data_IF_473622792469
#
_entry.id   IF_473622792469
#
_cell.length_a   1.000
_cell.length_b   1.000
_cell.length_c   1.000
_cell.angle_alpha   90.00
_cell.angle_beta   90.00
_cell.angle_gamma   90.00
#
_symmetry.space_group_name_H-M   'P 1'
#
loop_
_entity.id
_entity.type
_entity.pdbx_description
1 polymer ?
#
# COMPACT_ATOMS: atom_id res chain seq x y z
N UNK A 1 -17.41 12.43 -8.25
CA UNK A 1 -16.26 11.23 -8.32
C UNK A 1 -16.77 10.21 -7.56
N UNK A 2 -16.18 8.87 -8.54
CA UNK A 2 -17.11 7.56 -8.06
C UNK A 2 -16.10 7.14 -6.89
N UNK A 3 -16.85 5.86 -6.51
CA UNK A 3 -16.17 5.24 -5.60
C UNK A 3 -14.83 5.46 -5.76
N UNK A 4 -13.96 5.05 -6.76
CA UNK A 4 -12.65 4.25 -6.80
C UNK A 4 -11.92 5.09 -7.07
N UNK A 5 -12.05 6.72 -7.59
CA UNK A 5 -11.21 7.90 -7.90
C UNK A 5 -11.43 8.09 -5.94
N UNK A 6 -12.12 8.18 -5.60
CA UNK A 6 -12.37 8.36 -3.79
C UNK A 6 -11.41 7.96 -3.25
N UNK A 7 -11.35 6.35 -3.18
CA UNK A 7 -10.52 5.55 -2.77
C UNK A 7 -9.13 5.66 -3.17
N UNK A 8 -8.71 5.84 -4.86
CA UNK A 8 -7.40 6.60 -5.12
C UNK A 8 -7.43 7.71 -4.39
N UNK A 9 -7.81 8.43 -4.12
CA UNK A 9 -7.28 9.94 -3.41
C UNK A 9 -7.09 9.42 -2.15
N UNK A 10 -7.62 8.59 -0.97
CA UNK A 10 -7.39 8.90 -0.37
C UNK A 10 -6.22 7.58 0.01
N UNK A 11 -5.54 6.46 -1.08
CA UNK A 11 -4.72 5.88 -1.28
C UNK A 11 -3.00 6.58 -0.79
N UNK A 12 -3.21 7.53 -1.48
CA UNK A 12 -1.84 8.85 -1.32
C UNK A 12 -1.66 8.86 0.27
N UNK A 13 -3.08 8.84 1.26
CA UNK A 13 -2.68 9.30 2.51
C UNK A 13 -1.97 7.84 3.08
N UNK A 14 -2.24 6.86 2.64
CA UNK A 14 -1.97 5.55 3.06
C UNK A 14 -0.49 5.11 2.93
N UNK A 15 -0.25 5.47 1.56
CA UNK A 15 1.33 6.06 1.06
C UNK A 15 1.92 6.70 1.62
N UNK A 16 1.52 8.33 2.12
CA UNK A 16 2.33 9.16 3.30
C UNK A 16 2.26 7.99 4.55
N UNK A 17 1.52 7.48 4.95
CA UNK A 17 1.90 6.66 6.34
C UNK A 17 2.98 5.71 6.11
N UNK A 18 3.01 4.81 4.68
CA UNK A 18 4.19 3.82 5.00
C UNK A 18 5.17 4.62 4.84
N UNK A 19 5.71 6.06 4.11
CA UNK A 19 6.78 6.50 3.90
C UNK A 19 7.09 7.70 5.34
N UNK A 20 5.98 7.86 6.24
CA UNK A 20 6.28 8.35 7.16
C UNK A 20 7.38 7.51 8.69
N UNK A 21 6.12 5.93 8.86
CA UNK A 21 6.22 4.51 9.45
C UNK A 21 7.98 4.83 9.02
N UNK A 22 8.64 4.28 7.67
CA UNK A 22 9.47 4.17 7.33
C UNK A 22 10.84 4.65 7.72
N UNK A 23 10.64 6.34 7.28
CA UNK A 23 11.56 7.43 7.30
C UNK A 23 11.57 7.56 8.97
N UNK A 24 10.42 7.81 9.82
CA UNK A 24 10.54 7.90 11.42
C UNK A 24 11.38 6.65 12.17
N UNK A 25 11.24 5.70 11.67
CA UNK A 25 12.04 4.18 12.45
C UNK A 25 13.12 4.51 12.10
N UNK A 26 13.67 4.87 10.53
CA UNK A 26 15.03 5.00 10.10
C UNK A 26 15.50 6.24 11.09
N UNK A 27 14.77 7.28 11.45
CA UNK A 27 15.39 8.33 11.99
C UNK A 27 15.57 7.97 13.33
N UNK A 28 14.94 7.13 14.30
CA UNK A 28 15.07 6.42 15.18
C UNK A 28 16.60 5.40 15.39
N UNK A 29 16.33 4.97 14.42
CA UNK A 29 17.36 3.87 14.55
C UNK A 29 18.75 4.28 14.02
N UNK A 30 18.57 5.31 13.20
CA UNK A 30 20.32 5.44 12.54
C UNK A 30 20.34 7.43 12.49
N UNK A 31 19.82 8.20 12.91
CA UNK A 31 19.85 9.38 13.24
C UNK A 31 19.31 10.13 11.83
N UNK A 32 18.64 11.23 12.23
CA UNK A 32 18.54 12.52 11.73
C UNK A 32 19.59 12.92 10.61
N UNK A 33 20.66 12.91 10.81
CA UNK A 33 21.78 13.24 9.64
C UNK A 33 21.92 12.61 8.63
N UNK A 34 21.87 10.47 9.45
CA UNK A 34 21.74 9.90 8.19
C UNK A 34 20.50 9.92 7.37
N UNK A 35 19.44 9.80 8.38
CA UNK A 35 18.29 10.05 7.45
C UNK A 35 18.24 11.29 5.88
N UNK A 36 18.49 12.18 6.66
CA UNK A 36 18.70 13.38 6.02
C UNK A 36 19.88 13.46 4.63
N UNK A 37 20.93 12.57 5.02
CA UNK A 37 22.14 12.55 4.05
C UNK A 37 22.19 11.90 3.46
N UNK A 38 22.95 11.47 2.08
CA UNK A 38 22.94 10.62 0.74
C UNK A 38 22.82 8.93 1.46
N UNK A 39 23.02 8.92 2.26
CA UNK A 39 22.83 7.56 2.76
C UNK A 39 23.59 6.74 2.39
N UNK A 40 24.92 6.98 1.48
CA UNK A 40 25.72 5.67 0.81
C UNK A 40 26.28 4.87 1.33
N UNK A 41 26.86 5.23 2.86
CA UNK A 41 26.87 3.91 3.87
C UNK A 41 26.12 3.48 4.32
N UNK A 42 26.36 1.54 3.99
CA UNK A 42 25.17 1.38 3.94
C UNK A 42 25.38 0.75 6.05
N UNK A 43 24.34 0.72 6.90
CA UNK A 43 24.26 0.55 8.01
C UNK A 43 22.92 -0.52 8.28
N UNK A 44 23.21 -1.27 9.17
CA UNK A 44 22.36 -1.82 9.78
C UNK A 44 21.06 -1.25 10.27
N UNK A 45 19.75 -1.50 9.62
CA UNK A 45 18.45 -1.35 10.10
C UNK A 45 17.70 -1.96 11.43
N UNK A 46 17.24 -1.46 12.31
CA UNK A 46 16.62 -2.33 13.53
C UNK A 46 15.73 -2.85 12.93
N UNK A 47 14.99 -3.48 13.49
CA UNK A 47 14.33 -4.93 13.33
C UNK A 47 12.62 -4.24 12.72
N UNK A 48 12.43 -3.10 13.30
CA UNK A 48 11.09 -2.26 12.97
C UNK A 48 11.32 -1.36 11.61
N UNK A 49 12.56 -0.62 11.66
CA UNK A 49 12.80 -0.05 10.74
C UNK A 49 12.87 -1.01 9.34
N UNK A 50 12.98 -1.97 9.56
CA UNK A 50 13.43 -3.22 8.33
C UNK A 50 12.08 -3.92 8.00
N UNK A 51 11.14 -3.91 9.01
CA UNK A 51 9.49 -4.31 8.71
C UNK A 51 9.05 -3.20 7.52
N UNK A 52 9.31 -1.98 8.31
CA UNK A 52 8.66 -0.43 7.57
C UNK A 52 9.44 -0.53 6.28
N UNK A 53 10.32 -0.71 5.86
CA UNK A 53 11.16 -0.47 4.57
C UNK A 53 10.42 -1.72 3.64
N UNK A 54 10.28 -2.95 4.60
CA UNK A 54 9.64 -4.33 3.33
C UNK A 54 8.27 -3.83 3.07
N UNK A 55 7.36 -3.53 4.39
CA UNK A 55 5.87 -2.86 4.18
C UNK A 55 5.81 -2.05 2.97
N UNK A 56 6.44 -0.98 3.02
CA UNK A 56 6.53 0.34 1.81
C UNK A 56 6.80 -0.73 0.77
N UNK A 57 8.21 -0.73 0.52
CA UNK A 57 8.15 -1.91 -0.88
C UNK A 57 6.95 -2.41 -1.40
N UNK A 58 6.36 -3.40 -0.36
CA UNK A 58 5.15 -4.31 -0.94
C UNK A 58 3.87 -3.57 -1.39
N UNK A 59 3.58 -2.57 -0.58
CA UNK A 59 2.47 -1.67 -0.83
C UNK A 59 2.91 -1.01 -2.65
N UNK A 60 4.19 -0.92 -2.59
CA UNK A 60 4.68 0.27 -4.27
C UNK A 60 4.49 -1.14 -5.37
N UNK A 61 4.51 -2.32 -4.94
CA UNK A 61 5.13 -3.27 -6.06
C UNK A 61 3.52 -3.77 -6.44
N UNK A 62 2.33 -3.20 -5.49
CA UNK A 62 1.00 -3.49 -6.25
C UNK A 62 0.28 -1.79 -6.76
N UNK A 63 0.42 -1.12 -5.74
CA UNK A 63 0.10 0.70 -5.89
C UNK A 63 0.14 0.78 -7.38
N UNK A 64 1.10 0.65 -8.38
CA UNK A 64 0.80 1.42 -10.01
C UNK A 64 -0.51 0.51 -10.21
N UNK A 65 -0.83 -0.45 -10.08
CA UNK A 65 -2.09 -1.21 -10.61
C UNK A 65 -3.34 -0.92 -10.03
N UNK A 66 -3.66 -0.70 -8.36
CA UNK A 66 -4.55 0.04 -8.39
C UNK A 66 -4.99 1.27 -8.73
N UNK A 67 -3.77 2.45 -8.97
CA UNK A 67 -3.83 3.59 -9.30
C UNK A 67 -4.47 3.30 -11.18
N UNK A 68 -4.10 2.35 -11.89
CA UNK A 68 -4.23 2.34 -13.05
C UNK A 68 -5.93 1.83 -13.13
N UNK A 69 -5.96 0.90 -12.70
CA UNK A 69 -7.46 -0.05 -12.65
C UNK A 69 -8.71 1.15 -12.21
N UNK A 70 -8.13 2.28 -11.04
CA UNK A 70 -9.25 2.78 -10.63
C UNK A 70 -9.28 4.19 -11.16
N UNK A 71 -8.42 4.45 -12.16
CA UNK A 71 -8.03 5.70 -13.42
C UNK A 71 -9.35 5.34 -14.18
N UNK A 72 -8.83 4.32 -14.81
CA UNK A 72 -9.57 3.51 -15.65
C UNK A 72 -11.16 3.19 -15.60
N UNK A 73 -11.31 2.84 -14.27
CA UNK A 73 -12.68 2.63 -14.00
C UNK A 73 -13.30 4.40 -14.46
N UNK A 74 -13.20 5.13 -13.37
CA UNK A 74 -13.33 6.48 -13.13
C UNK A 74 -13.50 7.27 -14.59
N UNK A 75 -12.52 7.15 -15.69
CA UNK A 75 -12.50 7.79 -16.87
C UNK A 75 -13.77 7.23 -17.82
N UNK A 76 -13.31 5.80 -17.90
CA UNK A 76 -14.52 4.97 -18.86
C UNK A 76 -15.64 5.46 -18.22
N UNK A 77 -16.14 5.84 -16.85
CA UNK A 77 -17.22 5.90 -16.03
C UNK A 77 -17.91 4.43 -15.86
N UNK A 78 -17.19 3.46 -15.96
CA UNK A 78 -17.02 2.11 -15.23
C UNK A 78 -17.45 1.83 -13.76
N UNK A 79 -18.39 2.50 -13.26
CA UNK A 79 -18.63 2.15 -11.73
C UNK A 79 -19.66 0.82 -11.52
N UNK A 80 -19.00 -0.48 -11.30
CA UNK A 80 -20.41 -1.47 -11.02
C UNK A 80 -19.80 -1.93 -9.50
N UNK A 81 -20.70 -2.85 -9.20
CA UNK A 81 -20.33 -3.84 -8.18
C UNK A 81 -18.86 -4.13 -7.71
N UNK A 82 -18.66 -5.00 -8.95
CA UNK A 82 -16.87 -5.39 -8.83
C UNK A 82 -16.06 -4.61 -8.70
N UNK A 83 -16.20 -3.48 -9.44
CA UNK A 83 -15.02 -2.33 -9.24
C UNK A 83 -15.07 -1.97 -7.44
N UNK A 84 -16.16 -1.57 -7.26
CA UNK A 84 -16.17 -0.92 -6.41
C UNK A 84 -15.87 -1.87 -5.23
N UNK A 85 -16.65 -2.89 -4.65
CA UNK A 85 -15.93 -4.41 -3.89
C UNK A 85 -14.61 -4.16 -4.16
N UNK A 86 -13.79 -4.52 -5.31
CA UNK A 86 -12.46 -4.65 -5.61
C UNK A 86 -11.66 -3.40 -4.85
N UNK A 87 -12.14 -2.21 -5.51
CA UNK A 87 -11.50 -1.54 -4.90
C UNK A 87 -11.76 -0.79 -3.09
N UNK A 88 -12.66 -0.88 -2.94
CA UNK A 88 -12.94 -1.43 -1.53
C UNK A 88 -11.78 -2.43 -0.60
N UNK A 89 -12.35 -3.15 -0.87
CA UNK A 89 -10.90 -4.42 -0.77
C UNK A 89 -9.39 -4.70 -0.44
N UNK A 90 -9.07 -4.17 -1.30
CA UNK A 90 -7.41 -3.23 -1.99
C UNK A 90 -7.19 -2.35 -0.87
N UNK A 91 -8.11 -1.25 -0.69
CA UNK A 91 -7.91 -0.21 0.40
C UNK A 91 -7.92 -0.95 1.91
N UNK A 92 -9.14 -1.78 2.43
CA UNK A 92 -9.40 -1.93 3.90
C UNK A 92 -7.74 -2.81 3.78
N UNK A 93 -7.30 -3.80 3.14
CA UNK A 93 -6.72 -4.78 3.50
C UNK A 93 -5.38 -4.21 3.57
N UNK A 94 -4.94 -2.80 2.36
CA UNK A 94 -3.75 -2.17 2.81
C UNK A 94 -3.52 -1.54 4.06
N UNK A 95 -4.73 -1.33 4.22
CA UNK A 95 -4.53 -0.28 5.92
C UNK A 95 -3.72 -1.59 7.19
N UNK A 96 -5.00 -2.91 6.74
CA UNK A 96 -4.75 -3.83 7.96
C UNK A 96 -2.95 -4.12 7.60
N UNK A 97 -2.88 -4.15 6.74
CA UNK A 97 -1.55 -4.94 6.20
C UNK A 97 -0.45 -4.24 7.11
N UNK A 98 -0.10 -3.30 7.60
CA UNK A 98 0.71 -1.72 7.65
C UNK A 98 1.09 -2.73 9.45
N UNK A 99 -0.09 -2.76 10.14
CA UNK A 99 0.26 -3.18 11.45
C UNK A 99 0.64 -4.79 11.89
N UNK A 100 0.17 -5.42 10.89
CA UNK A 100 0.29 -6.58 10.90
C UNK A 100 1.75 -6.93 10.36
N UNK A 101 2.44 -6.34 9.48
CA UNK A 101 3.86 -6.71 8.90
C UNK A 101 4.90 -5.79 10.52
N UNK A 102 4.33 -4.64 10.62
CA UNK A 102 4.85 -4.02 11.71
C UNK A 102 5.14 -5.29 13.12
N UNK A 103 4.01 -5.98 13.51
CA UNK A 103 3.80 -6.61 14.78
C UNK A 103 4.74 -7.99 14.29
N UNK A 104 4.75 -8.22 13.01
CA UNK A 104 5.40 -9.43 12.69
C UNK A 104 4.51 -11.01 12.78
N UNK A 105 3.28 -10.61 12.38
CA UNK A 105 2.12 -11.66 12.20
C UNK A 105 2.41 -12.62 11.48
N UNK A 106 3.01 -13.86 11.46
CA UNK A 106 3.27 -14.64 9.97
C UNK A 106 1.71 -15.20 9.77
N UNK A 107 1.38 -15.44 8.20
CA UNK A 107 0.29 -15.90 7.72
C UNK A 107 -0.68 -14.79 7.48
N UNK A 108 -1.18 -14.50 8.56
CA UNK A 108 -2.53 -13.61 8.65
C UNK A 108 -1.83 -12.04 7.19
N UNK A 109 -0.98 -11.59 7.94
CA UNK A 109 -0.12 -10.94 6.85
C UNK A 109 -0.52 -10.98 4.96
N UNK A 110 0.37 -12.58 4.79
CA UNK A 110 -0.43 -13.54 3.55
C UNK A 110 -1.10 -13.00 3.40
N UNK A 111 -2.28 -13.81 3.86
CA UNK A 111 -4.28 -13.88 3.57
C UNK A 111 -4.25 -12.43 3.06
N UNK A 112 -4.31 -11.15 3.98
CA UNK A 112 -4.37 -10.27 3.69
C UNK A 112 -3.50 -9.62 2.23
N UNK A 113 -2.50 -9.68 2.28
CA UNK A 113 -2.28 -9.43 0.73
C UNK A 113 -2.62 -9.94 -0.45
N UNK A 114 -3.33 -11.44 -0.01
CA UNK A 114 -3.75 -12.19 -1.27
C UNK A 114 -5.29 -11.57 -1.44
N UNK A 115 -6.04 -10.86 -0.22
CA UNK A 115 -7.08 -10.40 -0.03
C UNK A 115 -7.30 -9.21 -1.13
N UNK A 116 -5.97 -8.38 -0.46
CA UNK A 116 -5.93 -7.30 -1.50
C UNK A 116 -5.59 -7.26 -3.17
N UNK A 117 -4.56 -8.26 -3.66
CA UNK A 117 -4.52 -8.99 -4.43
C UNK A 117 -5.90 -9.29 -5.54
N UNK A 118 -7.01 -10.21 -5.06
CA UNK A 118 -8.17 -10.45 -5.16
C UNK A 118 -9.11 -9.03 -5.56
N UNK A 119 -9.15 -7.98 -4.71
CA UNK A 119 -9.48 -6.97 -5.31
C UNK A 119 -9.06 -6.13 -6.08
N UNK A 120 -7.84 -6.52 -6.48
CA UNK A 120 -7.56 -5.82 -7.96
C UNK A 120 -8.30 -6.59 -9.19
N UNK A 121 -8.01 -7.95 -8.77
CA UNK A 121 -8.58 -8.65 -10.08
C UNK A 121 -10.30 -8.59 -10.27
N UNK A 122 -11.05 -8.44 -9.19
CA UNK A 122 -11.98 -8.16 -9.16
C UNK A 122 -12.35 -6.58 -9.73
N UNK A 123 -11.45 -5.45 -9.91
CA UNK A 123 -11.54 -4.33 -10.44
C UNK A 123 -11.34 -4.55 -11.62
N UNK A 124 -10.36 -5.43 -11.98
CA UNK A 124 -9.66 -5.81 -13.24
C UNK A 124 -11.28 -6.62 -14.07
N UNK A 125 -11.78 -7.49 -13.84
CA UNK A 125 -12.90 -7.88 -14.24
C UNK A 125 -13.93 -7.31 -14.47
N UNK A 126 -14.24 -6.34 -13.42
CA UNK A 126 -15.61 -5.14 -13.77
C UNK A 126 -15.23 -4.26 -14.52
N UNK A 127 -13.91 -3.78 -15.37
CA UNK A 127 -14.01 -3.19 -15.91
C UNK A 127 -13.75 -3.75 -17.71
N UNK A 128 -13.40 -5.13 -17.45
CA UNK A 128 -13.23 -6.02 -18.79
C UNK A 128 -14.77 -6.67 -19.23
N UNK A 129 -15.25 -7.27 -18.44
CA UNK A 129 -16.40 -7.67 -18.63
C UNK A 129 -17.68 -6.91 -17.83
#
# INVERSE_FOLDING_TARGET
MTLELTLLTWSVVILFVHIGLQSGLLTRDLGSDYNAGPRDEKRELGVMAGRADRALRNFAETYPAFIILALVAGIAGISNGLTQWGAGAYILFRLLYIPLYLLGVPYLRSLIFIGACIGLLLMFCGIVF
#
